data_IF_446195166622
#
_entry.id   IF_446195166622
#
_cell.length_a   1.000
_cell.length_b   1.000
_cell.length_c   1.000
_cell.angle_alpha   90.00
_cell.angle_beta   90.00
_cell.angle_gamma   90.00
#
_symmetry.space_group_name_H-M   'P 1'
#
loop_
_entity.id
_entity.type
_entity.pdbx_description
1 polymer ?
#
# COMPACT_ATOMS: atom_id res chain seq x y z
N UNK A 1 8.50 18.51 29.29
CA UNK A 1 10.29 17.78 30.16
C UNK A 1 10.78 16.85 29.11
N UNK A 2 11.94 17.44 29.23
CA UNK A 2 12.44 16.27 28.08
C UNK A 2 12.79 14.75 28.83
N UNK A 3 12.41 13.80 27.89
CA UNK A 3 12.71 12.47 28.32
C UNK A 3 14.14 12.24 28.07
N UNK A 4 14.84 11.68 29.46
CA UNK A 4 16.35 11.07 29.06
C UNK A 4 16.30 9.87 28.47
N UNK A 5 17.05 9.81 27.69
CA UNK A 5 17.42 8.15 26.83
C UNK A 5 18.60 7.94 28.13
N UNK A 6 18.68 6.71 29.22
CA UNK A 6 19.55 6.74 29.69
C UNK A 6 20.73 7.63 30.51
N UNK A 7 19.85 8.48 30.71
CA UNK A 7 20.32 10.27 31.63
C UNK A 7 20.78 10.90 30.26
N UNK A 8 20.91 10.80 28.89
CA UNK A 8 20.98 11.58 27.71
C UNK A 8 19.99 12.31 27.36
N UNK A 9 20.43 13.70 27.33
CA UNK A 9 19.53 14.66 26.43
C UNK A 9 19.02 14.28 24.88
N UNK A 10 18.06 13.82 24.36
CA UNK A 10 18.26 13.40 23.02
C UNK A 10 17.46 14.81 22.22
N UNK A 11 17.90 14.98 20.91
CA UNK A 11 17.14 16.19 20.03
C UNK A 11 15.68 16.03 19.34
N UNK A 12 14.59 16.29 19.58
CA UNK A 12 13.60 16.37 19.02
C UNK A 12 12.65 14.92 19.43
N UNK A 13 12.19 14.80 17.77
CA UNK A 13 11.82 13.35 17.28
C UNK A 13 12.76 12.29 17.94
N UNK A 14 14.30 11.87 17.93
CA UNK A 14 14.94 11.37 18.60
C UNK A 14 14.42 10.26 20.23
N UNK A 15 13.75 11.43 20.69
CA UNK A 15 13.59 10.78 21.79
C UNK A 15 12.50 9.37 21.73
N UNK A 16 11.97 10.00 20.19
CA UNK A 16 10.84 8.90 20.37
C UNK A 16 10.83 7.74 19.90
N UNK A 17 12.30 7.76 18.92
CA UNK A 17 12.58 6.84 18.53
C UNK A 17 13.92 6.05 18.48
N UNK A 18 14.69 6.53 19.29
CA UNK A 18 15.59 5.87 19.65
C UNK A 18 15.47 4.42 20.51
N UNK A 19 14.85 4.46 21.35
CA UNK A 19 14.23 3.79 22.28
C UNK A 19 13.64 2.63 21.66
N UNK A 20 13.42 2.31 20.08
CA UNK A 20 13.34 0.95 18.91
C UNK A 20 14.38 0.70 18.25
N UNK A 21 15.22 1.55 18.63
CA UNK A 21 16.68 1.58 17.93
C UNK A 21 18.06 0.38 18.66
N UNK A 22 17.71 -0.72 18.10
CA UNK A 22 18.33 -1.83 19.05
C UNK A 22 19.91 -1.73 19.30
N UNK A 23 20.73 -1.28 18.31
CA UNK A 23 22.30 -0.45 18.50
C UNK A 23 21.70 0.65 19.25
N UNK A 24 20.94 1.70 19.72
CA UNK A 24 21.13 2.68 20.30
C UNK A 24 20.68 2.19 22.07
N UNK A 25 20.34 1.21 22.05
CA UNK A 25 19.83 0.40 23.24
C UNK A 25 21.51 0.15 23.74
N UNK A 26 21.62 -1.14 22.86
CA UNK A 26 23.41 -1.44 23.23
C UNK A 26 23.92 -0.87 23.60
N UNK A 27 24.54 0.39 22.63
CA UNK A 27 25.60 1.79 23.10
C UNK A 27 25.17 2.58 24.05
N UNK A 28 23.87 2.62 24.09
CA UNK A 28 23.32 3.49 25.36
C UNK A 28 23.71 2.58 26.99
N UNK A 29 23.49 1.29 27.00
CA UNK A 29 23.61 0.39 28.10
C UNK A 29 25.27 0.84 28.06
N UNK A 30 26.33 -0.08 27.45
CA UNK A 30 28.31 0.49 27.15
C UNK A 30 28.15 1.83 27.39
N UNK A 31 27.58 2.79 27.07
CA UNK A 31 27.97 4.85 27.36
C UNK A 31 27.42 4.67 29.24
N UNK A 32 26.52 3.94 29.50
CA UNK A 32 25.57 4.31 31.02
C UNK A 32 26.86 2.99 32.17
N UNK A 33 26.93 2.36 31.67
CA UNK A 33 28.20 1.44 32.46
C UNK A 33 29.36 2.22 32.40
N UNK A 34 30.13 2.41 31.65
CA UNK A 34 30.96 3.14 32.01
C UNK A 34 31.24 4.29 32.43
N UNK A 35 29.52 4.91 32.07
CA UNK A 35 29.65 6.34 33.24
C UNK A 35 29.83 5.87 34.75
N UNK A 36 29.19 4.82 34.96
CA UNK A 36 29.09 4.30 36.38
C UNK A 36 30.87 3.86 37.12
N UNK A 37 31.62 3.17 36.01
CA UNK A 37 32.96 3.16 36.48
C UNK A 37 33.40 3.99 36.83
N UNK A 38 33.83 5.47 35.84
CA UNK A 38 34.07 6.14 36.35
C UNK A 38 33.52 7.23 37.69
N UNK A 39 32.41 7.12 37.80
CA UNK A 39 32.25 7.43 39.17
C UNK A 39 32.93 6.83 40.02
N UNK A 40 32.59 5.11 40.04
CA UNK A 40 33.15 4.63 41.11
C UNK A 40 34.68 5.16 41.43
N UNK A 41 35.52 5.39 40.33
CA UNK A 41 36.91 5.95 40.24
C UNK A 41 37.17 6.54 40.73
N UNK A 42 35.91 7.79 40.53
CA UNK A 42 36.42 8.99 41.19
C UNK A 42 35.89 9.32 42.88
N UNK A 43 35.12 8.38 42.50
CA UNK A 43 34.88 8.31 44.45
C UNK A 43 35.96 7.42 45.21
N UNK A 44 36.47 6.80 44.76
CA UNK A 44 37.83 5.87 45.08
C UNK A 44 39.14 6.58 45.23
N UNK A 45 39.44 8.03 44.50
CA UNK A 45 40.17 8.63 44.35
C UNK A 45 40.82 9.48 45.15
N UNK A 46 39.02 10.33 45.59
CA UNK A 46 38.29 10.96 46.81
C UNK A 46 38.78 10.40 48.30
N UNK A 47 38.21 9.42 48.30
CA UNK A 47 38.79 7.98 49.54
C UNK A 47 40.04 7.53 49.62
N UNK A 48 40.91 8.03 48.68
CA UNK A 48 42.55 7.51 48.99
C UNK A 48 43.14 8.80 48.70
N UNK A 49 42.84 10.29 49.14
CA UNK A 49 43.01 11.30 49.05
C UNK A 49 44.12 11.73 47.91
N UNK A 50 43.45 11.02 46.83
CA UNK A 50 44.24 11.13 45.82
C UNK A 50 43.53 12.32 44.88
N UNK A 51 43.62 13.74 44.91
CA UNK A 51 42.99 15.07 45.15
C UNK A 51 42.77 15.01 43.88
N UNK A 52 42.55 14.44 42.17
CA UNK A 52 42.85 14.48 40.99
C UNK A 52 41.30 15.04 40.67
N UNK A 53 41.39 16.41 40.36
CA UNK A 53 39.94 16.60 39.57
C UNK A 53 39.30 16.02 38.59
N UNK A 54 38.90 14.97 38.67
CA UNK A 54 38.37 14.40 37.58
C UNK A 54 37.16 14.71 36.80
N UNK A 55 36.62 16.29 37.44
CA UNK A 55 35.11 17.00 37.03
C UNK A 55 35.16 16.89 35.76
N UNK A 56 36.19 17.70 35.29
CA UNK A 56 35.92 18.04 33.39
C UNK A 56 36.39 16.82 32.84
N UNK A 57 36.92 15.75 33.56
CA UNK A 57 37.00 13.94 32.41
C UNK A 57 35.29 13.65 31.76
N UNK A 58 34.73 13.98 33.21
CA UNK A 58 33.54 13.51 33.34
C UNK A 58 32.45 13.94 32.11
N UNK A 59 32.45 15.38 32.63
CA UNK A 59 31.65 16.40 31.42
C UNK A 59 31.61 15.82 30.39
N UNK A 60 33.31 15.95 30.04
CA UNK A 60 33.35 15.86 28.51
C UNK A 60 33.21 14.13 27.93
N UNK A 61 33.04 13.50 28.79
CA UNK A 61 32.92 12.11 28.60
C UNK A 61 31.13 12.27 28.53
N UNK A 62 30.36 12.97 29.25
CA UNK A 62 29.07 13.21 29.11
C UNK A 62 28.42 13.74 27.68
N UNK A 63 29.21 14.51 27.39
CA UNK A 63 28.75 15.32 25.83
C UNK A 63 29.25 14.80 24.59
N UNK A 64 30.62 14.08 24.75
CA UNK A 64 30.76 13.11 23.92
C UNK A 64 29.84 11.91 23.90
N UNK A 65 29.23 11.49 24.89
CA UNK A 65 28.26 10.18 24.69
C UNK A 65 26.91 10.65 24.21
N UNK A 66 26.57 11.91 24.42
CA UNK A 66 25.29 12.66 24.28
C UNK A 66 25.69 13.11 22.58
N UNK A 67 26.68 13.22 21.96
CA UNK A 67 26.69 13.28 20.57
C UNK A 67 26.86 12.02 20.09
N UNK A 68 27.61 10.95 20.65
CA UNK A 68 27.29 9.76 19.84
C UNK A 68 26.04 9.03 19.51
N UNK A 69 25.10 8.99 20.94
CA UNK A 69 23.95 9.06 20.95
C UNK A 69 22.86 9.61 19.96
N UNK A 70 22.82 10.84 19.70
CA UNK A 70 22.30 11.58 18.93
C UNK A 70 22.43 11.94 17.53
N UNK A 71 23.73 11.41 17.08
CA UNK A 71 24.37 11.02 15.81
C UNK A 71 24.10 9.96 15.59
N UNK A 72 23.95 8.96 16.37
CA UNK A 72 23.85 7.34 15.89
C UNK A 72 22.02 7.49 16.13
N UNK A 73 21.54 7.95 16.66
CA UNK A 73 20.10 8.39 16.29
C UNK A 73 19.21 8.55 15.17
N UNK A 74 20.05 9.86 14.48
CA UNK A 74 20.26 10.62 13.22
C UNK A 74 19.91 9.41 12.01
N UNK A 75 21.32 8.96 12.31
CA UNK A 75 21.56 7.48 11.15
C UNK A 75 21.04 6.67 11.26
N UNK A 76 20.60 6.03 12.31
CA UNK A 76 19.08 5.48 12.05
C UNK A 76 17.73 5.82 11.57
N UNK A 77 17.45 6.48 11.87
CA UNK A 77 16.35 7.33 12.05
C UNK A 77 16.40 8.03 10.26
N UNK A 78 17.48 8.26 9.48
CA UNK A 78 17.48 8.44 8.22
C UNK A 78 17.19 7.35 7.35
N UNK A 79 18.26 5.96 7.99
CA UNK A 79 17.88 4.58 7.06
C UNK A 79 16.92 4.29 7.05
N UNK A 80 16.08 4.26 8.13
CA UNK A 80 14.26 3.92 8.37
C UNK A 80 13.65 4.43 7.28
N UNK A 81 14.05 6.37 7.11
CA UNK A 81 13.29 7.25 6.33
C UNK A 81 13.66 6.65 5.04
N UNK A 82 14.35 6.21 4.59
CA UNK A 82 15.04 5.71 3.20
C UNK A 82 14.24 4.19 2.91
N UNK A 83 14.17 3.45 3.50
CA UNK A 83 14.11 1.76 3.96
C UNK A 83 12.41 2.27 3.56
N UNK A 84 11.32 2.90 4.58
CA UNK A 84 10.56 3.54 4.23
C UNK A 84 9.61 3.73 2.96
N UNK A 85 10.36 4.60 2.41
CA UNK A 85 10.48 5.53 1.72
C UNK A 85 10.65 4.62 0.05
N UNK A 86 11.38 3.73 0.32
CA UNK A 86 11.87 2.77 -1.03
C UNK A 86 10.50 1.74 -0.67
N UNK A 87 10.36 1.23 0.11
CA UNK A 87 9.05 0.12 0.39
C UNK A 87 7.85 1.02 -0.63
N UNK A 88 7.46 2.12 0.07
CA UNK A 88 6.32 3.23 -0.54
C UNK A 88 6.56 3.29 -2.28
N UNK A 89 7.82 3.88 -2.53
CA UNK A 89 8.04 4.01 -4.12
C UNK A 89 7.86 2.93 -4.79
N UNK A 90 8.57 1.86 -4.22
CA UNK A 90 8.12 0.59 -4.93
C UNK A 90 6.97 0.25 -4.99
N UNK A 91 6.27 0.04 -3.99
CA UNK A 91 4.77 -0.80 -4.20
C UNK A 91 3.88 0.40 -5.27
N UNK A 92 4.20 1.54 -5.30
CA UNK A 92 3.62 2.51 -6.08
C UNK A 92 3.98 2.47 -7.41
N UNK A 93 4.94 1.80 -7.86
CA UNK A 93 5.50 1.56 -8.98
C UNK A 93 4.77 -0.01 -10.01
N UNK A 94 5.27 -0.88 -8.81
CA UNK A 94 4.57 -2.01 -9.66
C UNK A 94 3.19 -2.13 -9.58
N UNK A 95 2.56 -1.03 -8.90
CA UNK A 95 0.90 -0.68 -8.81
C UNK A 95 0.55 -0.65 -10.20
N UNK A 96 1.33 0.85 -10.57
CA UNK A 96 1.04 1.93 -11.76
C UNK A 96 1.29 1.07 -12.74
N UNK A 97 2.26 0.03 -12.89
CA UNK A 97 2.85 -0.79 -13.83
C UNK A 97 1.70 -1.84 -14.43
N UNK A 98 0.98 -2.76 -13.11
CA UNK A 98 0.63 -3.80 -13.29
C UNK A 98 -0.72 -3.13 -13.90
N UNK A 99 -1.20 -2.00 -13.19
CA UNK A 99 -2.72 -1.42 -13.59
C UNK A 99 -2.31 -0.89 -15.14
N UNK A 100 -1.26 -0.47 -15.53
CA UNK A 100 -1.21 0.16 -17.14
C UNK A 100 -0.96 -1.07 -18.03
N UNK A 101 -0.89 -1.93 -17.62
CA UNK A 101 -0.71 -3.39 -18.33
C UNK A 101 -2.06 -3.75 -18.46
N UNK A 102 -3.02 -3.78 -17.43
CA UNK A 102 -4.15 -3.81 -17.57
C UNK A 102 -5.10 -2.92 -18.56
N UNK A 103 -4.80 -2.03 -18.93
CA UNK A 103 -5.75 -1.36 -20.00
C UNK A 103 -5.23 -1.66 -21.15
N UNK A 104 -4.60 -2.39 -21.23
CA UNK A 104 -4.11 -3.73 -22.96
C UNK A 104 -5.17 -3.94 -22.79
N UNK A 105 -5.52 -4.99 -21.30
CA UNK A 105 -5.95 -6.40 -21.61
C UNK A 105 -7.50 -6.19 -22.28
N UNK A 106 -8.25 -4.80 -21.56
CA UNK A 106 -9.04 -4.63 -22.37
C UNK A 106 -9.77 -4.03 -23.37
N UNK A 107 -8.53 -3.47 -23.55
CA UNK A 107 -8.69 -3.56 -25.20
C UNK A 107 -8.82 -4.08 -26.17
N UNK A 108 -7.78 -5.47 -25.82
CA UNK A 108 -7.69 -6.96 -26.23
C UNK A 108 -9.34 -7.42 -26.38
N UNK A 109 -9.59 -7.42 -25.60
CA UNK A 109 -10.69 -8.66 -25.38
C UNK A 109 -12.52 -7.81 -26.15
N UNK A 110 -11.83 -6.20 -25.97
CA UNK A 110 -13.03 -5.39 -26.80
C UNK A 110 -12.88 -5.87 -27.86
N UNK A 111 -11.86 -5.94 -28.50
CA UNK A 111 -12.03 -6.39 -30.18
C UNK A 111 -12.19 -7.86 -30.25
N UNK A 112 -12.37 -8.95 -29.46
CA UNK A 112 -12.05 -10.01 -29.44
C UNK A 112 -13.32 -10.34 -30.04
N UNK A 113 -13.51 -11.45 -31.71
CA UNK A 113 -14.51 -11.60 -32.41
C UNK A 113 -15.29 -12.40 -31.80
N UNK A 114 -14.71 -13.60 -30.92
CA UNK A 114 -15.94 -14.30 -30.32
C UNK A 114 -17.11 -13.28 -29.20
N UNK A 115 -16.54 -12.42 -28.64
CA UNK A 115 -16.82 -11.15 -28.04
C UNK A 115 -18.16 -10.62 -28.77
N UNK A 116 -17.62 -10.41 -29.66
CA UNK A 116 -18.33 -8.87 -31.15
C UNK A 116 -19.43 -10.14 -31.47
N UNK A 117 -19.14 -11.06 -31.91
CA UNK A 117 -20.28 -12.22 -32.65
C UNK A 117 -21.01 -12.67 -31.62
N UNK A 118 -20.98 -12.98 -30.44
CA UNK A 118 -21.93 -12.59 -29.43
C UNK A 118 -23.02 -11.62 -29.11
N UNK A 119 -22.19 -10.52 -29.24
CA UNK A 119 -23.10 -9.13 -29.10
C UNK A 119 -23.93 -9.40 -30.29
N UNK A 120 -23.49 -9.15 -31.31
CA UNK A 120 -24.10 -9.28 -32.85
C UNK A 120 -25.63 -9.78 -33.27
N UNK A 121 -25.36 -11.70 -32.56
CA UNK A 121 -26.48 -12.26 -32.62
C UNK A 121 -27.32 -12.91 -31.69
N UNK A 122 -28.11 -11.77 -30.96
CA UNK A 122 -28.74 -12.11 -29.69
C UNK A 122 -29.78 -13.35 -29.76
N UNK A 123 -30.18 -13.96 -31.15
CA UNK A 123 -30.89 -14.79 -30.99
C UNK A 123 -30.13 -16.31 -30.69
N UNK A 124 -28.51 -16.52 -31.00
CA UNK A 124 -28.26 -17.51 -30.72
C UNK A 124 -27.10 -17.14 -29.56
N UNK A 125 -27.48 -16.36 -28.78
CA UNK A 125 -26.42 -15.84 -27.46
C UNK A 125 -26.19 -17.45 -26.71
N UNK A 126 -27.89 -18.32 -26.23
CA UNK A 126 -27.71 -19.38 -25.21
C UNK A 126 -26.50 -20.06 -25.90
N UNK A 127 -26.43 -20.68 -27.32
CA UNK A 127 -25.65 -21.34 -28.17
C UNK A 127 -24.16 -20.97 -28.41
N UNK A 128 -23.92 -19.80 -28.19
CA UNK A 128 -22.47 -19.44 -28.18
C UNK A 128 -21.86 -19.09 -26.90
N UNK A 129 -22.90 -19.33 -25.73
CA UNK A 129 -22.54 -19.08 -24.21
C UNK A 129 -21.64 -19.54 -23.36
N UNK A 130 -21.67 -21.09 -23.69
CA UNK A 130 -20.38 -21.76 -23.11
C UNK A 130 -19.35 -21.73 -23.48
N UNK A 131 -19.00 -21.14 -25.39
CA UNK A 131 -17.49 -21.04 -25.89
C UNK A 131 -17.41 -19.58 -25.50
N UNK A 132 -18.00 -18.76 -25.55
CA UNK A 132 -16.94 -17.36 -24.82
C UNK A 132 -16.97 -17.87 -23.07
N UNK A 133 -18.08 -18.61 -22.43
CA UNK A 133 -17.31 -18.34 -20.90
C UNK A 133 -16.14 -19.15 -21.16
N UNK A 134 -15.57 -20.17 -21.68
CA UNK A 134 -14.14 -21.00 -21.85
C UNK A 134 -13.23 -19.79 -22.45
N UNK A 135 -13.51 -19.29 -23.33
CA UNK A 135 -12.66 -18.13 -23.94
C UNK A 135 -12.38 -17.30 -22.38
N UNK A 136 -12.88 -16.65 -21.59
CA UNK A 136 -12.57 -15.85 -20.85
C UNK A 136 -12.17 -16.96 -19.38
N UNK A 137 -12.67 -17.99 -19.55
CA UNK A 137 -11.55 -18.81 -18.61
C UNK A 137 -10.05 -19.18 -18.82
N UNK A 138 -10.32 -19.23 -20.37
CA UNK A 138 -8.63 -19.11 -20.79
C UNK A 138 -7.84 -18.28 -20.35
N UNK A 139 -8.43 -17.21 -20.36
CA UNK A 139 -7.98 -15.34 -20.11
C UNK A 139 -7.52 -15.81 -18.94
N UNK A 140 -8.44 -15.53 -17.87
CA UNK A 140 -8.09 -15.49 -16.91
C UNK A 140 -7.12 -16.42 -16.31
N UNK A 141 -6.97 -17.66 -16.99
CA UNK A 141 -6.29 -18.68 -16.24
C UNK A 141 -4.53 -18.11 -16.25
N UNK A 142 -4.83 -17.58 -17.55
CA UNK A 142 -3.38 -17.04 -18.25
C UNK A 142 -2.97 -15.72 -17.01
N UNK A 143 -4.09 -14.73 -16.40
CA UNK A 143 -3.98 -13.40 -15.97
C UNK A 143 -5.00 -13.34 -14.87
N UNK A 144 -4.60 -14.15 -13.33
CA UNK A 144 -5.17 -14.55 -12.52
C UNK A 144 -5.38 -13.54 -11.52
N UNK A 145 -5.40 -12.08 -12.75
CA UNK A 145 -5.09 -10.88 -11.54
C UNK A 145 -6.98 -10.68 -11.24
N UNK A 146 -7.76 -10.66 -12.76
CA UNK A 146 -9.37 -10.85 -12.70
C UNK A 146 -10.18 -11.76 -11.58
N UNK A 147 -11.32 -10.73 -11.01
CA UNK A 147 -12.29 -11.96 -10.54
C UNK A 147 -13.20 -12.15 -11.57
N UNK A 148 -13.77 -11.69 -11.90
CA UNK A 148 -15.08 -12.24 -13.34
C UNK A 148 -14.52 -10.82 -14.37
N UNK A 149 -14.87 -11.58 -15.59
CA UNK A 149 -15.42 -10.80 -16.75
C UNK A 149 -16.61 -10.81 -17.02
N UNK A 150 -17.63 -9.66 -17.28
CA UNK A 150 -18.85 -9.14 -17.96
C UNK A 150 -19.51 -9.03 -18.92
N UNK A 151 -19.98 -9.41 -19.48
CA UNK A 151 -20.51 -8.65 -20.79
C UNK A 151 -22.07 -8.14 -20.68
N UNK A 152 -22.12 -6.55 -20.80
CA UNK A 152 -23.58 -6.26 -20.89
C UNK A 152 -24.18 -5.34 -22.34
N UNK A 153 -25.34 -5.24 -22.49
CA UNK A 153 -25.59 -5.31 -23.91
C UNK A 153 -25.67 -3.27 -23.23
N UNK A 154 -26.29 -2.00 -24.34
CA UNK A 154 -26.14 -1.01 -23.85
C UNK A 154 -26.90 -0.42 -22.81
N UNK A 155 -27.60 -1.20 -22.51
CA UNK A 155 -28.86 -0.76 -21.37
C UNK A 155 -28.52 -0.96 -19.84
N UNK A 156 -27.53 -2.40 -19.79
CA UNK A 156 -27.08 -2.71 -18.37
C UNK A 156 -27.55 -3.85 -18.25
N UNK A 157 -27.69 -4.92 -19.32
CA UNK A 157 -28.61 -5.95 -18.87
C UNK A 157 -27.11 -7.16 -18.61
N UNK A 158 -26.87 -7.81 -17.90
CA UNK A 158 -25.94 -8.59 -17.93
C UNK A 158 -26.22 -10.21 -19.27
N UNK A 159 -25.41 -9.88 -19.83
CA UNK A 159 -25.85 -11.33 -21.25
C UNK A 159 -24.42 -12.56 -20.98
N UNK A 160 -23.42 -12.10 -20.40
CA UNK A 160 -22.24 -13.14 -20.03
C UNK A 160 -21.57 -12.83 -19.14
N UNK A 161 -21.47 -13.74 -17.85
CA UNK A 161 -20.29 -13.47 -16.85
C UNK A 161 -19.18 -15.11 -16.62
N UNK A 162 -18.25 -14.49 -16.26
CA UNK A 162 -17.24 -15.38 -16.21
C UNK A 162 -18.07 -16.86 -14.82
N UNK A 163 -18.09 -15.81 -13.56
CA UNK A 163 -18.39 -16.14 -12.55
C UNK A 163 -19.92 -16.42 -12.38
N UNK A 164 -20.40 -17.37 -12.75
CA UNK A 164 -21.94 -17.96 -12.64
C UNK A 164 -22.44 -18.18 -11.06
N UNK A 165 -21.51 -17.55 -10.43
CA UNK A 165 -22.06 -17.87 -8.49
C UNK A 165 -22.72 -16.45 -8.34
N UNK A 166 -22.82 -15.80 -8.97
CA UNK A 166 -23.46 -14.23 -9.09
C UNK A 166 -24.69 -13.57 -9.89
N UNK A 167 -25.58 -13.95 -9.21
CA UNK A 167 -27.03 -13.65 -9.66
C UNK A 167 -27.68 -12.43 -10.01
N UNK A 168 -26.76 -11.38 -10.82
CA UNK A 168 -27.21 -10.09 -10.85
C UNK A 168 -27.41 -10.40 -12.56
N UNK A 169 -28.15 -10.05 -12.91
CA UNK A 169 -29.21 -9.83 -14.08
C UNK A 169 -28.97 -8.48 -15.20
N UNK A 170 -29.24 -7.33 -14.28
CA UNK A 170 -28.74 -6.37 -14.54
C UNK A 170 -28.12 -5.23 -13.73
N UNK A 171 -26.92 -4.41 -14.28
CA UNK A 171 -26.51 -2.98 -13.28
C UNK A 171 -27.10 -1.80 -13.76
N UNK A 172 -26.99 -1.12 -12.56
CA UNK A 172 -27.53 0.34 -12.80
C UNK A 172 -26.10 1.33 -12.60
N UNK A 173 -25.10 0.31 -12.36
CA UNK A 173 -23.70 1.37 -12.41
C UNK A 173 -23.48 2.14 -13.41
N UNK A 174 -23.23 3.67 -12.67
CA UNK A 174 -23.03 4.37 -13.99
C UNK A 174 -21.98 4.24 -14.91
N UNK A 175 -20.85 3.51 -14.59
CA UNK A 175 -19.68 3.01 -15.71
C UNK A 175 -20.13 2.45 -16.94
N UNK A 176 -21.13 1.49 -16.49
CA UNK A 176 -21.59 0.94 -18.06
C UNK A 176 -21.95 2.20 -18.95
N UNK A 177 -23.11 3.44 -18.51
CA UNK A 177 -23.90 4.50 -19.17
C UNK A 177 -22.33 5.28 -19.66
N UNK A 178 -21.52 5.63 -18.84
CA UNK A 178 -20.07 6.17 -19.64
C UNK A 178 -19.16 5.80 -20.45
N UNK A 179 -19.56 3.97 -19.97
CA UNK A 179 -18.35 3.01 -21.06
C UNK A 179 -19.21 3.55 -22.80
N UNK A 180 -20.86 3.65 -22.40
CA UNK A 180 -21.06 3.63 -23.83
C UNK A 180 -20.82 5.07 -24.08
N UNK A 181 -21.30 6.39 -23.46
CA UNK A 181 -21.48 7.56 -24.27
C UNK A 181 -19.71 7.93 -24.40
N UNK A 182 -18.34 7.12 -23.71
CA UNK A 182 -17.10 7.81 -23.70
C UNK A 182 -16.43 7.94 -24.61
N UNK A 183 -15.87 9.02 -25.18
CA UNK A 183 -14.74 8.92 -26.40
C UNK A 183 -13.53 8.05 -25.70
N UNK A 184 -12.95 8.47 -24.56
CA UNK A 184 -11.88 7.20 -23.98
C UNK A 184 -12.16 6.18 -24.67
N UNK A 185 -10.23 5.57 -24.56
CA UNK A 185 -10.58 3.52 -24.83
C UNK A 185 -11.46 2.81 -23.78
N UNK A 186 -11.50 3.16 -22.25
CA UNK A 186 -12.15 2.73 -21.27
C UNK A 186 -12.51 4.11 -20.39
N UNK A 187 -13.28 3.28 -19.47
CA UNK A 187 -13.77 3.98 -18.32
C UNK A 187 -13.44 2.79 -16.88
N UNK A 188 -12.41 3.43 -16.25
CA UNK A 188 -12.23 3.23 -14.74
C UNK A 188 -13.03 3.78 -14.00
N UNK A 189 -13.44 2.95 -12.82
CA UNK A 189 -14.02 3.42 -11.75
C UNK A 189 -13.53 1.90 -10.47
N UNK A 190 -13.35 2.87 -9.47
CA UNK A 190 -12.69 2.29 -7.88
C UNK A 190 -13.78 2.53 -7.44
N UNK A 191 -14.15 1.70 -6.40
CA UNK A 191 -15.55 1.90 -5.68
C UNK A 191 -16.57 0.62 -5.23
N UNK A 192 -18.04 0.92 -4.93
CA UNK A 192 -19.29 0.12 -4.96
C UNK A 192 -20.00 -0.28 -6.15
N UNK A 193 -19.65 -1.79 -6.62
CA UNK A 193 -20.46 -1.65 -7.51
C UNK A 193 -21.36 -2.72 -7.41
N UNK A 194 -22.44 -2.25 -8.19
CA UNK A 194 -23.62 -3.93 -8.25
C UNK A 194 -23.05 -4.89 -9.12
N UNK A 195 -22.22 -4.69 -10.12
CA UNK A 195 -21.59 -5.90 -10.89
C UNK A 195 -21.01 -6.70 -10.00
N UNK A 196 -20.40 -6.83 -8.81
CA UNK A 196 -19.63 -7.08 -7.80
C UNK A 196 -20.41 -6.85 -6.17
N UNK A 197 -21.49 -7.92 -5.96
CA UNK A 197 -22.11 -7.39 -5.04
C UNK A 197 -21.17 -8.67 -3.79
N UNK A 198 -21.54 -7.58 -2.60
CA UNK A 198 -20.82 -8.12 -1.61
C UNK A 198 -19.31 -7.56 -1.54
N UNK A 199 -18.38 -7.34 -2.08
CA UNK A 199 -17.21 -6.42 -2.65
C UNK A 199 -18.19 -4.99 -1.88
N UNK A 200 -16.61 -4.54 -0.87
CA UNK A 200 -16.68 -3.08 -0.18
C UNK A 200 -15.91 -2.14 -1.39
N UNK A 201 -15.10 -2.46 -1.87
CA UNK A 201 -14.25 -1.87 -3.54
C UNK A 201 -13.85 -2.54 -4.07
N UNK A 202 -14.34 -2.59 -5.64
CA UNK A 202 -14.16 -2.97 -6.47
C UNK A 202 -12.88 -1.81 -7.43
N UNK A 203 -12.46 -2.68 -8.10
CA UNK A 203 -11.70 -1.44 -9.53
C UNK A 203 -12.32 -2.63 -10.48
N UNK A 204 -13.02 -1.75 -11.60
CA UNK A 204 -13.55 -2.12 -12.85
C UNK A 204 -13.27 -1.24 -13.84
N UNK A 205 -12.61 -2.40 -15.17
CA UNK A 205 -12.43 -1.58 -16.00
C UNK A 205 -13.69 -2.34 -16.86
N UNK A 206 -13.98 -0.56 -17.71
CA UNK A 206 -15.76 -0.55 -18.50
C UNK A 206 -14.87 0.12 -19.65
N UNK A 207 -15.40 -0.88 -20.71
CA UNK A 207 -14.85 -0.53 -22.13
C UNK A 207 -16.24 -1.34 -23.11
N UNK A 208 -16.44 0.00 -23.98
CA UNK A 208 -17.69 -0.19 -25.20
C UNK A 208 -16.66 -1.08 -26.05
N UNK A 209 -17.82 -2.36 -26.79
CA UNK A 209 -17.76 -3.20 -27.77
C UNK A 209 -18.25 -2.95 -28.72
N UNK A 210 -17.48 -2.33 -30.33
CA UNK A 210 -18.29 -1.98 -31.27
C UNK A 210 -18.07 -2.38 -32.49
N UNK A 211 -19.00 -2.50 -33.30
CA UNK A 211 -19.24 -2.88 -34.53
C UNK A 211 -18.10 -2.43 -35.46
N UNK A 212 -17.55 -2.81 -37.01
CA UNK A 212 -17.04 -2.14 -37.81
C UNK A 212 -17.46 -0.51 -38.46
N UNK A 213 -18.69 -0.68 -37.57
CA UNK A 213 -19.29 0.83 -38.17
C UNK A 213 -19.08 1.69 -37.30
N UNK A 214 -18.64 1.38 -36.23
CA UNK A 214 -19.00 2.26 -34.37
C UNK A 214 -20.23 2.15 -33.76
N UNK A 215 -20.89 1.21 -34.04
CA UNK A 215 -22.33 1.15 -33.66
C UNK A 215 -22.15 0.17 -32.16
N UNK A 216 -22.10 1.00 -30.71
CA UNK A 216 -21.82 0.20 -30.00
C UNK A 216 -23.18 -1.19 -29.67
N UNK A 217 -22.62 -2.40 -29.38
CA UNK A 217 -22.96 -3.50 -29.39
C UNK A 217 -23.34 -3.85 -28.16
N UNK A 218 -22.68 -3.16 -27.03
CA UNK A 218 -22.31 -4.04 -25.82
C UNK A 218 -21.81 -2.93 -25.00
N UNK A 219 -20.93 -3.50 -23.10
CA UNK A 219 -19.75 -3.23 -22.76
C UNK A 219 -19.20 -4.20 -22.04
N UNK A 220 -18.51 -4.32 -22.07
CA UNK A 220 -17.16 -5.44 -21.51
C UNK A 220 -16.10 -4.96 -19.97
N UNK A 221 -16.76 -5.37 -18.99
CA UNK A 221 -16.09 -5.22 -17.90
C UNK A 221 -15.33 -6.28 -17.65
N UNK A 222 -13.90 -5.94 -16.72
CA UNK A 222 -13.28 -6.36 -16.13
C UNK A 222 -13.01 -5.89 -14.69
N UNK A 223 -13.29 -7.10 -14.10
CA UNK A 223 -13.32 -6.86 -12.66
C UNK A 223 -11.86 -7.50 -11.78
N UNK A 224 -11.15 -6.18 -11.20
CA UNK A 224 -9.66 -6.88 -11.11
C UNK A 224 -9.94 -6.82 -9.46
N UNK A 225 -8.84 -7.75 -9.16
CA UNK A 225 -8.37 -8.24 -7.85
C UNK A 225 -7.13 -7.35 -7.41
N UNK A 226 -7.51 -6.33 -6.78
CA UNK A 226 -6.53 -5.41 -6.21
C UNK A 226 -6.10 -5.88 -4.81
N UNK A 227 -7.06 -6.30 -3.81
CA UNK A 227 -6.10 -7.05 -3.18
C UNK A 227 -4.92 -8.11 -3.30
N UNK A 228 -5.64 -9.32 -4.06
CA UNK A 228 -4.73 -9.96 -4.11
C UNK A 228 -3.55 -9.48 -5.05
N UNK A 229 -3.28 -8.76 -5.70
CA UNK A 229 -2.17 -7.98 -5.94
C UNK A 229 -1.59 -7.23 -4.71
N UNK A 230 -2.08 -6.49 -4.20
CA UNK A 230 -0.92 -6.00 -3.12
C UNK A 230 -0.68 -6.94 -2.07
N UNK A 231 -1.58 -7.71 -1.85
CA UNK A 231 -0.81 -8.85 -0.71
C UNK A 231 0.50 -9.53 -1.49
N UNK A 232 0.62 -9.72 -2.98
CA UNK A 232 1.44 -10.18 -3.75
C UNK A 232 2.70 -9.31 -3.87
N UNK A 233 2.39 -8.09 -4.00
CA UNK A 233 3.59 -6.64 -3.69
C UNK A 233 4.00 -6.69 -2.14
N UNK A 234 3.16 -6.97 -1.18
CA UNK A 234 3.47 -6.41 -0.13
C UNK A 234 4.22 -7.74 0.50
N UNK A 235 4.59 -9.12 -0.05
CA UNK A 235 4.59 -10.33 0.30
C UNK A 235 6.22 -10.08 -0.07
N UNK A 236 6.63 -9.39 -0.96
CA UNK A 236 8.23 -9.19 -1.71
C UNK A 236 8.85 -8.41 -1.40
N UNK A 237 7.85 -7.26 -0.15
CA UNK A 237 8.52 -5.79 0.18
C UNK A 237 8.87 -6.13 1.42
N UNK A 238 7.83 -6.83 2.53
CA UNK A 238 7.61 -7.18 3.47
C UNK A 238 8.44 -8.33 4.54
N UNK A 239 9.44 -8.41 5.08
CA UNK A 239 9.94 -9.78 5.28
C UNK A 239 9.19 -9.63 6.92
N UNK A 240 8.86 -11.38 7.46
CA UNK A 240 8.45 -11.36 8.90
C UNK A 240 9.04 -10.62 9.94
N UNK A 241 10.47 -10.11 10.00
CA UNK A 241 10.70 -10.29 11.30
C UNK A 241 10.68 -8.31 10.43
N UNK A 242 10.32 -7.70 9.95
CA UNK A 242 10.15 -6.40 9.85
C UNK A 242 8.81 -5.48 10.49
N UNK A 243 9.06 -4.40 11.10
CA UNK A 243 8.15 -4.02 11.75
C UNK A 243 7.56 -3.12 10.61
N UNK A 244 7.56 -3.13 10.06
CA UNK A 244 7.19 -1.83 8.55
C UNK A 244 5.75 -2.22 8.21
N UNK A 245 4.97 -1.70 8.15
CA UNK A 245 3.18 -1.51 7.14
C UNK A 245 3.10 -1.02 6.43
N UNK A 246 3.21 -1.35 5.31
CA UNK A 246 2.68 -0.65 3.67
C UNK A 246 1.17 -0.73 3.76
N UNK A 247 0.84 0.60 3.25
CA UNK A 247 -0.50 0.39 3.03
C UNK A 247 -0.81 1.53 1.76
N UNK A 248 -2.01 1.14 1.09
CA UNK A 248 -2.60 2.11 0.25
C UNK A 248 -3.36 2.44 0.37
N UNK A 249 -3.33 3.55 -0.20
CA UNK A 249 -4.76 4.73 0.74
C UNK A 249 -5.15 5.15 -0.73
N UNK A 250 -6.48 5.70 -0.71
CA UNK A 250 -7.25 6.04 -1.97
C UNK A 250 -7.37 7.59 -1.46
N UNK A 251 -7.72 8.66 -2.37
CA UNK A 251 -7.41 10.34 -2.48
C UNK A 251 -8.24 10.53 -0.94
N UNK A 252 -9.29 9.86 -0.17
CA UNK A 252 -9.71 10.07 0.42
C UNK A 252 -8.94 9.41 2.26
N UNK A 253 -8.33 9.24 1.75
CA UNK A 253 -7.26 8.63 3.01
C UNK A 253 -7.78 7.27 3.38
N UNK A 254 -8.99 6.60 2.89
CA UNK A 254 -9.01 4.95 3.15
C UNK A 254 -8.15 4.25 3.02
N UNK A 255 -7.72 3.22 3.72
CA UNK A 255 -6.96 1.87 3.26
C UNK A 255 -7.46 1.35 2.67
N UNK A 256 -7.00 1.15 1.66
CA UNK A 256 -7.57 0.16 0.18
C UNK A 256 -7.25 -1.15 0.35
N UNK A 257 -5.54 -1.34 0.88
CA UNK A 257 -5.08 -2.48 1.27
C UNK A 257 -3.97 -2.22 2.50
N UNK A 258 -3.27 -3.31 2.76
CA UNK A 258 -2.67 -3.18 4.14
C UNK A 258 -1.96 -4.34 4.13
N UNK A 259 -0.24 -4.37 4.13
CA UNK A 259 -0.02 -5.39 4.62
C UNK A 259 0.08 -6.27 6.32
N UNK A 260 -0.84 -5.54 7.03
CA UNK A 260 -0.97 -6.00 8.15
C UNK A 260 -2.57 -5.76 8.33
N UNK A 261 -3.79 -6.08 8.20
CA UNK A 261 -4.33 -5.70 8.38
C UNK A 261 -5.17 -5.80 10.09
N UNK A 262 -4.12 -6.63 11.12
CA UNK A 262 -4.60 -6.55 12.31
C UNK A 262 -4.18 -4.89 12.80
N UNK A 263 -3.03 -4.47 13.03
CA UNK A 263 -2.73 -3.39 12.75
C UNK A 263 -3.34 -2.01 12.46
N UNK A 264 -3.49 -2.18 10.98
CA UNK A 264 -3.91 -1.16 10.08
C UNK A 264 -4.91 -1.84 9.36
N UNK A 265 -6.57 -1.76 9.52
CA UNK A 265 -7.25 -2.65 8.83
C UNK A 265 -7.74 -1.83 7.81
N UNK A 266 -8.16 -2.48 6.36
CA UNK A 266 -8.74 -2.28 5.32
C UNK A 266 -10.06 -1.20 5.83
N UNK A 267 -10.09 -0.15 5.18
CA UNK A 267 -11.42 1.02 5.30
C UNK A 267 -10.69 1.93 6.46
N UNK A 268 -9.75 1.83 7.24
CA UNK A 268 -9.51 3.05 8.25
C UNK A 268 -9.31 3.96 7.54
N UNK A 269 -9.15 5.20 8.31
CA UNK A 269 -8.82 6.29 7.62
C UNK A 269 -7.68 6.79 8.04
N UNK A 270 -6.51 6.78 7.37
CA UNK A 270 -4.75 7.10 7.44
C UNK A 270 -5.25 8.87 7.06
N UNK A 271 -4.39 9.71 7.62
CA UNK A 271 -4.04 11.01 7.22
C UNK A 271 -2.50 11.23 6.00
N UNK A 272 -2.75 11.17 5.21
CA UNK A 272 -1.24 11.13 4.36
C UNK A 272 -0.37 12.14 4.95
N UNK A 273 0.97 12.21 4.77
CA UNK A 273 1.83 12.63 5.22
C UNK A 273 2.55 13.29 4.24
N UNK A 274 2.20 14.95 3.28
CA UNK A 274 2.25 15.35 2.44
C UNK A 274 3.41 16.55 2.42
N UNK A 275 3.35 17.29 3.69
CA UNK A 275 4.02 18.03 3.40
C UNK A 275 5.78 18.51 4.34
N UNK A 276 5.60 17.54 4.82
CA UNK A 276 7.05 16.72 5.42
C UNK A 276 7.64 15.31 4.70
N UNK A 277 8.78 15.18 5.46
CA UNK A 277 9.32 13.76 4.95
C UNK A 277 8.96 12.78 5.51
N UNK A 278 9.17 12.67 7.00
CA UNK A 278 7.92 12.05 7.62
C UNK A 278 6.74 12.53 8.69
N UNK A 279 6.06 11.49 9.52
CA UNK A 279 5.68 12.35 10.41
C UNK A 279 5.35 11.06 11.75
N UNK A 280 5.19 11.32 13.19
CA UNK A 280 4.89 10.16 13.61
C UNK A 280 3.52 10.60 14.24
N UNK A 281 3.04 9.27 14.16
CA UNK A 281 1.17 9.53 13.64
C UNK A 281 1.00 8.53 14.62
N UNK A 282 -0.12 8.40 15.71
CA UNK A 282 -1.19 7.70 16.26
C UNK A 282 -1.91 6.87 15.66
N UNK A 283 -1.95 5.66 15.73
CA UNK A 283 -3.26 4.67 15.29
C UNK A 283 -3.47 3.76 16.57
N UNK A 284 -4.74 3.87 16.86
CA UNK A 284 -5.05 3.00 18.23
C UNK A 284 -4.21 3.08 18.97
N UNK A 285 -3.74 2.31 19.74
CA UNK A 285 -2.65 2.47 21.01
C UNK A 285 -0.99 2.63 20.50
N UNK A 286 -1.04 2.45 19.17
CA UNK A 286 0.64 2.05 18.68
C UNK A 286 1.28 3.76 18.04
N UNK A 287 1.97 4.07 18.54
CA UNK A 287 2.58 5.58 17.43
C UNK A 287 3.20 4.71 16.30
N UNK A 288 3.47 5.62 15.01
CA UNK A 288 4.74 4.69 13.82
C UNK A 288 5.12 5.76 13.12
N UNK A 289 6.47 5.51 12.66
CA UNK A 289 6.38 6.60 11.75
C UNK A 289 6.08 6.30 10.36
N UNK A 290 5.79 7.32 10.07
CA UNK A 290 4.96 7.41 8.62
C UNK A 290 5.62 8.09 7.59
N UNK A 291 5.89 7.64 6.60
CA UNK A 291 5.72 8.22 5.21
C UNK A 291 5.02 8.22 3.99
N UNK A 292 4.79 8.94 3.70
CA UNK A 292 3.87 9.05 2.31
C UNK A 292 4.47 9.06 0.98
N UNK A 293 4.76 8.20 -0.16
CA UNK A 293 4.21 8.79 -1.75
C UNK A 293 3.10 8.48 -2.28
N UNK A 294 3.15 9.61 -3.10
CA UNK A 294 2.31 9.42 -4.15
C UNK A 294 2.51 9.31 -5.75
N UNK A 295 1.39 7.89 -6.41
CA UNK A 295 1.62 8.08 -7.99
C UNK A 295 1.71 9.73 -8.17
N UNK A 296 2.87 9.44 -9.30
CA UNK A 296 3.19 10.76 -10.36
C UNK A 296 1.83 10.57 -11.46
N UNK A 297 1.01 11.71 -11.46
CA UNK A 297 0.18 11.34 -12.94
C UNK A 297 1.10 11.60 -14.27
#
# INVERSE_FOLDING_TARGET
>A
MAIKFKGVDLDGDLERVIPHVAAAEEYGGALQHLQSVWDNLTLLGELSGNNTDMSGTRVAFRELAETLLNQLGREALKKCLQDLSAKAQVTINILVRNLFERTADIGFLSCDDDVRAFLRDPANQSERLPALRRRFDEYVRKYSVYSDIIVLDPAGNVLARLDETVGVAASADPAIRAAVETKAAYVETFGVSDLVPGQKQSLIYSYRVADHNGVVLGVLCLCFRLENEADLIFSNLVEEEDWSIVTILDEAGSVIASSDPFHIPVGAKLKPVRDVDYRIVRFGPMEYLAVTRAAQP
#
